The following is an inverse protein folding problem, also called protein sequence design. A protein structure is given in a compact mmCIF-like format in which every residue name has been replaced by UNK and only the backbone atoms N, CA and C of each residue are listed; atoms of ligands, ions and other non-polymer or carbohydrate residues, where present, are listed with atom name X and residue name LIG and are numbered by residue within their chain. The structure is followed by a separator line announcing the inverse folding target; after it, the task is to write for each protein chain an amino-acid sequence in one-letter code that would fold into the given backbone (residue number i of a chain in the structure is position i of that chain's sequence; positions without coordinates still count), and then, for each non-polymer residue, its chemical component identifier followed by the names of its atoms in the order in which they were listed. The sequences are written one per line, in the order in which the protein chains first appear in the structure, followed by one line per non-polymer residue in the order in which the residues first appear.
data_IF_614552378909
#
_entry.id   IF_614552378909
#
_cell.length_a   1.000
_cell.length_b   1.000
_cell.length_c   1.000
_cell.angle_alpha   90.00
_cell.angle_beta   90.00
_cell.angle_gamma   90.00
#
_symmetry.space_group_name_H-M   'P 1'
#
loop_
_entity.id
_entity.type
_entity.pdbx_description
1 polymer ?
#
# COMPACT_ATOMS: atom_id res chain seq x y z
N UNK A 1 74.63 -26.79 10.92
CA UNK A 1 75.40 -25.17 11.73
C UNK A 1 74.02 -24.98 12.51
N UNK A 2 74.21 -25.30 13.91
CA UNK A 2 73.21 -24.14 14.62
C UNK A 2 73.31 -23.31 15.24
N UNK A 3 72.64 -22.32 15.30
CA UNK A 3 72.85 -20.70 15.12
C UNK A 3 73.00 -20.47 17.05
N UNK A 4 73.91 -20.20 17.53
CA UNK A 4 73.83 -19.99 19.27
C UNK A 4 73.19 -18.72 19.18
N UNK A 5 71.63 -18.80 20.27
CA UNK A 5 70.58 -18.77 20.68
C UNK A 5 71.48 -17.96 21.87
N UNK A 6 71.11 -16.42 22.06
CA UNK A 6 72.09 -16.28 23.70
C UNK A 6 70.61 -16.64 24.81
N UNK A 7 71.74 -17.83 25.78
CA UNK A 7 70.58 -17.88 26.85
C UNK A 7 70.31 -17.06 27.70
N UNK A 8 69.86 -15.96 27.27
CA UNK A 8 69.07 -14.69 28.35
C UNK A 8 68.02 -15.00 28.64
N UNK A 9 67.69 -15.01 29.76
CA UNK A 9 66.28 -15.03 30.70
C UNK A 9 65.36 -14.06 30.14
N UNK A 10 64.77 -14.18 28.82
CA UNK A 10 63.76 -13.93 28.23
C UNK A 10 62.60 -14.02 28.26
N UNK A 11 62.41 -14.91 29.83
CA UNK A 11 61.29 -15.38 30.32
C UNK A 11 61.01 -13.68 31.93
N UNK A 12 61.54 -12.65 31.66
CA UNK A 12 61.35 -11.93 32.86
C UNK A 12 59.99 -11.14 32.80
N UNK A 13 59.41 -11.36 33.66
CA UNK A 13 57.76 -10.14 33.32
C UNK A 13 58.20 -8.88 33.76
N UNK A 14 58.63 -7.95 33.19
CA UNK A 14 58.26 -6.44 33.46
C UNK A 14 58.08 -6.25 34.58
N UNK A 15 58.83 -5.08 35.51
CA UNK A 15 58.47 -4.61 37.09
C UNK A 15 57.06 -3.77 37.04
N UNK A 16 55.93 -4.25 37.47
CA UNK A 16 54.34 -3.87 37.53
C UNK A 16 53.80 -3.96 36.56
N UNK A 17 54.16 -5.27 35.72
CA UNK A 17 52.84 -5.48 34.22
C UNK A 17 51.60 -5.83 34.66
N UNK A 18 51.32 -6.28 35.84
CA UNK A 18 50.36 -6.96 36.89
C UNK A 18 49.82 -6.22 37.27
N UNK A 19 50.25 -4.80 38.13
CA UNK A 19 49.67 -4.24 38.88
C UNK A 19 48.59 -2.95 38.37
N UNK A 20 48.87 -2.63 37.39
CA UNK A 20 47.51 -1.53 36.47
C UNK A 20 46.63 -2.88 35.77
N UNK A 21 46.71 -4.04 35.41
CA UNK A 21 46.39 -4.83 34.57
C UNK A 21 44.51 -4.54 34.84
N UNK A 22 44.14 -5.11 36.28
CA UNK A 22 42.83 -5.09 37.17
C UNK A 22 41.96 -3.76 36.77
N UNK A 23 42.64 -2.43 36.87
CA UNK A 23 42.21 -1.41 36.71
C UNK A 23 41.97 -1.26 35.21
N UNK A 24 42.94 -1.89 34.04
CA UNK A 24 42.70 -1.71 32.61
C UNK A 24 41.62 -2.43 32.23
N UNK A 25 41.23 -3.64 32.76
CA UNK A 25 40.50 -4.63 32.21
C UNK A 25 38.97 -4.31 32.59
N UNK A 26 38.80 -3.72 33.83
CA UNK A 26 37.59 -3.05 34.44
C UNK A 26 37.14 -1.65 33.24
N UNK A 27 37.83 -0.81 33.09
CA UNK A 27 37.90 0.55 32.25
C UNK A 27 37.55 0.09 30.68
N UNK A 28 38.25 -0.74 30.18
CA UNK A 28 37.75 -1.62 28.94
C UNK A 28 36.28 -1.84 28.81
N UNK A 29 36.19 -2.65 30.13
CA UNK A 29 35.06 -3.37 30.01
C UNK A 29 33.55 -2.55 30.21
N UNK A 30 33.56 -1.36 31.16
CA UNK A 30 32.96 -0.63 31.28
C UNK A 30 32.51 0.54 29.88
N UNK A 31 33.43 0.33 29.03
CA UNK A 31 33.17 1.57 27.81
C UNK A 31 32.58 0.86 26.83
N UNK A 32 32.41 -0.36 26.98
CA UNK A 32 31.49 -0.86 25.74
C UNK A 32 29.81 -1.24 26.54
N UNK A 33 29.79 -0.86 27.49
CA UNK A 33 28.36 -0.94 27.56
C UNK A 33 27.43 0.68 27.21
N UNK A 34 28.06 1.66 27.50
CA UNK A 34 27.55 3.00 26.52
C UNK A 34 27.33 3.18 24.98
N UNK A 35 27.87 2.69 24.26
CA UNK A 35 27.94 2.31 22.33
C UNK A 35 26.43 1.99 21.98
N UNK A 36 25.75 0.93 22.61
CA UNK A 36 25.17 0.19 22.58
C UNK A 36 23.43 0.56 22.71
N UNK A 37 23.42 1.70 23.79
CA UNK A 37 21.98 1.92 24.20
C UNK A 37 21.57 2.97 22.89
N UNK A 38 22.39 3.68 22.35
CA UNK A 38 21.80 5.08 21.52
C UNK A 38 21.35 4.07 20.11
N UNK A 39 22.17 3.30 19.88
CA UNK A 39 21.54 2.35 18.24
C UNK A 39 19.68 1.71 18.65
N UNK A 40 19.90 1.24 20.13
CA UNK A 40 18.40 0.56 19.92
C UNK A 40 17.52 1.10 19.92
N UNK A 41 16.98 2.28 20.13
CA UNK A 41 16.17 3.29 20.23
C UNK A 41 16.56 3.52 18.58
N UNK A 42 17.56 3.26 17.68
CA UNK A 42 17.40 4.29 16.50
C UNK A 42 16.53 2.88 15.60
N UNK A 43 17.07 1.62 15.51
CA UNK A 43 16.16 0.24 14.80
C UNK A 43 14.49 0.69 15.34
N UNK A 44 13.74 0.86 16.27
CA UNK A 44 13.02 1.00 16.75
C UNK A 44 12.05 2.40 15.80
N UNK A 45 13.04 3.40 16.38
CA UNK A 45 12.50 4.63 15.44
C UNK A 45 12.19 4.27 13.68
N UNK A 46 12.97 4.00 13.25
CA UNK A 46 13.37 3.58 11.34
C UNK A 46 12.18 2.93 10.72
N UNK A 47 11.51 1.48 12.37
CA UNK A 47 10.49 0.88 11.60
C UNK A 47 9.39 1.74 12.07
N UNK A 48 9.00 2.36 12.99
CA UNK A 48 7.93 3.25 13.37
C UNK A 48 7.59 3.85 11.81
N UNK A 49 9.15 5.33 11.61
CA UNK A 49 8.86 5.86 10.44
C UNK A 49 8.44 5.57 9.26
N UNK A 50 9.10 3.88 8.80
CA UNK A 50 9.07 3.61 7.64
C UNK A 50 7.37 3.09 7.68
N UNK A 51 6.54 2.64 8.74
CA UNK A 51 5.56 2.06 9.09
C UNK A 51 4.77 3.78 8.47
N UNK A 52 5.11 4.71 9.06
CA UNK A 52 4.09 5.29 9.14
C UNK A 52 4.14 6.36 7.94
N UNK A 53 5.11 6.34 6.91
CA UNK A 53 5.14 7.07 5.78
C UNK A 53 4.81 5.76 5.24
N UNK A 54 4.64 4.79 5.22
CA UNK A 54 3.74 3.40 4.36
C UNK A 54 2.19 3.62 4.19
N UNK A 55 1.89 3.73 5.47
CA UNK A 55 0.53 4.40 5.24
C UNK A 55 -0.17 5.61 5.15
N UNK A 56 0.25 6.29 5.34
CA UNK A 56 0.77 7.87 4.63
C UNK A 56 0.53 7.94 3.38
N UNK A 57 1.82 7.26 2.42
CA UNK A 57 1.36 7.22 1.19
C UNK A 57 0.37 6.08 0.32
N UNK A 58 0.15 4.97 1.53
CA UNK A 58 -1.22 4.11 1.05
C UNK A 58 -2.22 4.82 1.39
N UNK A 59 -2.53 5.69 2.00
CA UNK A 59 -3.54 6.83 2.10
C UNK A 59 -4.16 7.82 0.76
N UNK A 60 -2.80 8.50 0.46
CA UNK A 60 -2.88 9.24 -0.35
C UNK A 60 -3.01 9.11 -2.03
N UNK A 61 -3.04 7.36 -2.06
CA UNK A 61 -3.30 7.21 -3.18
C UNK A 61 -4.90 6.49 -3.09
N UNK A 62 -5.55 6.17 -2.17
CA UNK A 62 -6.99 6.67 -1.91
C UNK A 62 -7.65 7.97 -1.83
N UNK A 63 -7.10 8.62 -1.70
CA UNK A 63 -8.22 10.03 -1.34
C UNK A 63 -7.90 10.56 -2.77
N UNK A 64 -7.68 10.23 -4.13
CA UNK A 64 -7.91 10.30 -5.62
C UNK A 64 -9.35 9.21 -5.92
N UNK A 65 -9.32 8.03 -5.40
CA UNK A 65 -9.98 7.32 -5.89
C UNK A 65 -11.50 6.78 -4.75
N UNK A 66 -11.25 8.14 -3.86
CA UNK A 66 -12.86 7.82 -2.84
C UNK A 66 -14.08 8.30 -3.13
N UNK A 67 -13.91 9.29 -4.12
CA UNK A 67 -14.86 9.69 -5.28
C UNK A 67 -15.64 9.22 -5.95
N UNK A 68 -14.73 8.14 -6.77
CA UNK A 68 -15.04 7.10 -7.69
C UNK A 68 -15.47 5.84 -7.41
N UNK A 69 -14.95 5.31 -5.71
CA UNK A 69 -14.85 3.93 -5.78
C UNK A 69 -16.45 3.92 -4.71
N UNK A 70 -17.04 5.27 -4.28
CA UNK A 70 -18.13 4.86 -3.37
C UNK A 70 -19.28 4.90 -4.37
N UNK A 71 -19.35 5.46 -5.24
CA UNK A 71 -20.41 5.03 -6.59
C UNK A 71 -19.92 3.99 -7.37
N UNK A 72 -18.52 3.07 -7.37
CA UNK A 72 -18.51 1.97 -7.85
C UNK A 72 -19.34 0.89 -7.23
N UNK A 73 -18.66 1.13 -5.99
CA UNK A 73 -19.21 0.01 -4.91
C UNK A 73 -20.59 0.19 -4.65
N UNK A 74 -21.44 1.30 -4.83
CA UNK A 74 -22.72 1.20 -4.82
C UNK A 74 -23.48 0.66 -5.86
N UNK A 75 -23.25 0.74 -7.36
CA UNK A 75 -23.57 -0.01 -8.34
C UNK A 75 -23.64 -0.99 -8.37
N UNK A 76 -22.46 -2.14 -7.68
CA UNK A 76 -21.95 -3.11 -6.97
C UNK A 76 -23.17 -4.00 -6.65
N UNK A 77 -23.47 -3.45 -5.47
CA UNK A 77 -24.28 -3.54 -4.10
C UNK A 77 -25.80 -3.15 -4.92
N UNK A 78 -26.02 -2.67 -5.75
CA UNK A 78 -27.87 -2.15 -6.61
C UNK A 78 -27.97 -3.85 -7.81
N UNK A 79 -26.61 -4.16 -8.13
CA UNK A 79 -26.29 -5.36 -9.06
C UNK A 79 -26.85 -7.00 -8.39
N UNK A 80 -25.75 -6.51 -7.24
CA UNK A 80 -26.11 -8.14 -6.73
C UNK A 80 -27.97 -8.02 -5.82
N UNK A 81 -28.66 -6.78 -6.12
CA UNK A 81 -29.85 -7.24 -4.85
C UNK A 81 -30.63 -7.31 -5.80
N UNK A 82 -30.35 -7.31 -7.31
CA UNK A 82 -31.30 -7.16 -8.17
C UNK A 82 -31.04 -8.79 -8.49
N UNK A 83 -29.72 -9.23 -8.87
CA UNK A 83 -29.67 -10.87 -9.17
C UNK A 83 -30.14 -11.95 -7.96
N UNK A 84 -30.38 -10.71 -6.56
CA UNK A 84 -31.08 -11.71 -5.66
C UNK A 84 -32.44 -11.50 -5.61
N UNK A 85 -32.92 -10.99 -6.48
CA UNK A 85 -34.44 -10.78 -6.83
C UNK A 85 -35.08 -9.85 -5.48
N UNK A 86 -34.32 -9.05 -4.68
CA UNK A 86 -34.80 -8.10 -3.60
C UNK A 86 -34.80 -6.84 -3.95
N UNK A 87 -34.51 -6.40 -5.14
CA UNK A 87 -34.85 -5.10 -5.71
C UNK A 87 -35.40 -5.57 -7.40
N UNK A 88 -36.15 -4.70 -7.78
CA UNK A 88 -36.51 -4.83 -9.06
C UNK A 88 -35.51 -3.56 -9.72
N UNK A 89 -35.69 -3.66 -11.37
CA UNK A 89 -35.50 -2.02 -11.88
C UNK A 89 -36.55 -1.07 -11.76
N UNK A 90 -37.96 -1.03 -11.43
CA UNK A 90 -38.61 -0.31 -10.86
C UNK A 90 -38.42 0.40 -9.67
N UNK A 91 -37.93 0.13 -8.84
CA UNK A 91 -37.18 0.00 -7.37
C UNK A 91 -35.94 0.80 -7.45
N UNK A 92 -35.21 0.52 -8.40
CA UNK A 92 -33.86 1.30 -8.75
C UNK A 92 -34.24 2.98 -9.18
N UNK A 93 -35.25 2.70 -10.20
CA UNK A 93 -35.39 3.75 -10.50
C UNK A 93 -36.24 4.66 -9.97
N UNK A 94 -36.94 4.49 -9.12
CA UNK A 94 -37.57 4.92 -8.28
C UNK A 94 -36.66 6.06 -7.05
N UNK A 95 -35.57 5.25 -7.21
CA UNK A 95 -34.23 6.18 -6.57
C UNK A 95 -33.47 7.68 -7.10
N UNK A 96 -33.95 7.25 -8.54
CA UNK A 96 -33.94 8.69 -9.19
C UNK A 96 -34.41 9.96 -8.93
N UNK A 97 -33.64 10.83 -9.21
CA UNK A 97 -34.44 12.64 -8.90
C UNK A 97 -35.74 12.66 -9.42
N UNK A 98 -35.35 12.06 -11.20
CA UNK A 98 -36.40 12.09 -12.05
C UNK A 98 -36.95 10.89 -12.64
N UNK A 99 -37.48 9.84 -12.37
CA UNK A 99 -37.91 9.03 -12.98
C UNK A 99 -38.45 9.11 -14.79
N UNK A 100 -39.07 9.80 -14.75
CA UNK A 100 -39.88 10.20 -15.79
C UNK A 100 -38.54 10.59 -17.24
N UNK A 101 -37.99 11.30 -16.71
CA UNK A 101 -36.63 12.15 -17.75
C UNK A 101 -36.17 10.51 -18.44
N UNK A 102 -35.55 10.04 -17.74
CA UNK A 102 -34.64 8.49 -17.98
C UNK A 102 -35.80 7.59 -18.89
N UNK A 103 -36.80 7.22 -17.98
CA UNK A 103 -37.57 6.78 -19.35
C UNK A 103 -38.45 7.48 -20.83
N UNK A 104 -38.42 8.72 -20.35
CA UNK A 104 -38.19 8.83 -22.17
C UNK A 104 -37.63 9.45 -22.85
N UNK A 105 -36.32 9.32 -22.53
CA UNK A 105 -34.70 9.34 -23.02
C UNK A 105 -34.73 7.80 -23.51
N UNK A 106 -35.03 7.07 -22.71
CA UNK A 106 -34.92 5.37 -22.97
C UNK A 106 -35.60 5.18 -24.24
N UNK A 107 -37.17 5.21 -24.28
CA UNK A 107 -38.28 5.36 -25.42
C UNK A 107 -37.59 6.41 -26.47
N UNK A 108 -37.09 7.54 -26.46
CA UNK A 108 -36.70 8.26 -27.50
C UNK A 108 -35.42 7.12 -28.54
N UNK A 109 -34.58 6.50 -27.49
CA UNK A 109 -33.16 6.12 -28.30
C UNK A 109 -33.82 4.81 -29.13
N UNK A 110 -35.03 4.11 -28.46
CA UNK A 110 -35.58 2.99 -28.96
C UNK A 110 -36.10 3.33 -30.46
N UNK A 111 -37.08 4.76 -30.48
CA UNK A 111 -37.38 4.68 -31.30
C UNK A 111 -36.78 5.33 -32.64
N UNK A 112 -35.96 5.94 -32.29
CA UNK A 112 -34.88 6.46 -33.16
C UNK A 112 -33.98 5.26 -33.95
N UNK A 113 -33.82 4.36 -33.17
CA UNK A 113 -33.56 2.92 -34.00
C UNK A 113 -34.21 2.62 -34.87
N UNK A 114 -35.65 2.31 -34.62
CA UNK A 114 -36.43 2.10 -35.55
C UNK A 114 -36.92 3.41 -37.00
N UNK A 115 -36.58 4.23 -36.50
CA UNK A 115 -36.69 5.41 -37.67
C UNK A 115 -35.63 5.52 -38.82
N UNK A 116 -34.24 4.80 -38.06
CA UNK A 116 -33.29 4.15 -39.31
C UNK A 116 -33.55 3.32 -39.93
N UNK A 117 -34.45 2.14 -39.27
CA UNK A 117 -34.77 1.31 -40.24
C UNK A 117 -35.84 1.31 -41.22
N UNK A 118 -36.67 2.36 -40.88
CA UNK A 118 -38.12 2.72 -42.07
C UNK A 118 -37.19 3.60 -43.00
N UNK A 119 -36.18 3.92 -42.69
CA UNK A 119 -35.60 4.83 -44.21
C UNK A 119 -34.83 3.64 -45.38
N UNK A 120 -34.43 2.95 -44.50
CA UNK A 120 -33.68 1.91 -45.54
C UNK A 120 -34.67 1.16 -45.69
N UNK A 121 -35.68 1.00 -45.20
CA UNK A 121 -36.65 -0.03 -46.52
C UNK A 121 -37.42 0.91 -47.06
N UNK A 122 -37.78 1.90 -46.78
CA UNK A 122 -37.72 2.94 -47.89
C UNK A 122 -36.98 3.11 -49.32
N UNK A 123 -36.22 3.20 -49.38
CA UNK A 123 -35.34 3.12 -50.36
C UNK A 123 -34.93 1.75 -50.80
N UNK A 124 -34.94 0.93 -50.31
CA UNK A 124 -35.06 -0.46 -51.17
C UNK A 124 -36.62 -0.77 -52.23
N UNK A 125 -37.74 -0.01 -50.95
CA UNK A 125 -38.84 0.18 -52.11
C UNK A 125 -39.14 1.12 -53.27
N UNK A 126 -38.02 1.77 -53.37
CA UNK A 126 -38.16 2.40 -54.24
C UNK A 126 -37.17 2.05 -55.96
N UNK A 127 -36.87 1.51 -55.44
CA UNK A 127 -35.97 0.63 -56.70
C UNK A 127 -36.62 -0.59 -57.30
N UNK A 128 -37.68 -1.16 -56.79
CA UNK A 128 -38.55 -2.01 -57.59
C UNK A 128 -39.52 -1.54 -58.39
#
# INVERSE_FOLDING_TARGET
MKKNIPKGDIFREPEGYFDGLPAQIMTKRAQNKQRVIWISWAAAAMVILSTSLFIIKLETENITQINNSSTLAVEDEIELLIDQGEWSAEDVLSLADDPNAILNELVEEQWQSYQFSENELEEELWYY
#
